data_IF_299859229147
#
_entry.id   IF_299859229147
#
_cell.length_a   1.000
_cell.length_b   1.000
_cell.length_c   1.000
_cell.angle_alpha   90.00
_cell.angle_beta   90.00
_cell.angle_gamma   90.00
#
_symmetry.space_group_name_H-M   'P 1'
#
loop_
_entity.id
_entity.type
_entity.pdbx_description
1 polymer ?
#
# COMPACT_ATOMS: atom_id res chain seq x y z
N UNK A 1 21.95 -2.32 1.38
CA UNK A 1 20.83 -2.08 1.09
C UNK A 1 20.17 -1.92 -0.63
N UNK A 2 19.15 -3.20 -0.87
CA UNK A 2 18.99 -3.13 -2.41
C UNK A 2 17.92 -2.13 -2.63
N UNK A 3 18.02 -1.07 -3.44
CA UNK A 3 17.02 -0.26 -4.01
C UNK A 3 15.79 -0.62 -4.39
N UNK A 4 14.52 -0.77 -3.86
CA UNK A 4 13.31 -1.25 -4.58
C UNK A 4 13.35 -1.23 -5.82
N UNK A 5 13.24 -0.24 -6.50
CA UNK A 5 13.26 0.21 -8.12
C UNK A 5 13.97 -0.69 -8.84
N UNK A 6 14.91 -1.31 -8.16
CA UNK A 6 16.02 -2.30 -8.95
C UNK A 6 16.04 -3.84 -8.84
N UNK A 7 15.56 -4.20 -7.45
CA UNK A 7 15.30 -5.42 -6.83
C UNK A 7 14.40 -5.59 -5.61
N UNK A 8 13.66 -6.67 -5.63
CA UNK A 8 12.73 -6.89 -4.42
C UNK A 8 13.51 -6.90 -2.91
N UNK A 9 13.00 -6.04 -1.99
CA UNK A 9 13.39 -6.00 -0.90
C UNK A 9 12.89 -6.62 -0.06
N UNK A 10 13.44 -7.57 1.02
CA UNK A 10 12.62 -8.31 1.70
C UNK A 10 13.15 -8.01 3.28
N UNK A 11 12.25 -7.59 3.92
CA UNK A 11 12.31 -7.02 5.53
C UNK A 11 12.39 -8.84 6.55
N UNK A 12 13.41 -9.19 6.78
CA UNK A 12 13.46 -10.02 8.00
C UNK A 12 13.28 -9.86 9.21
N UNK A 13 13.07 -9.06 9.69
CA UNK A 13 13.28 -8.43 10.93
C UNK A 13 11.90 -8.86 11.80
N UNK A 14 11.88 -9.43 13.17
CA UNK A 14 10.69 -9.40 14.03
C UNK A 14 9.87 -7.93 13.91
N UNK A 15 8.63 -8.26 14.15
CA UNK A 15 7.62 -6.72 14.16
C UNK A 15 8.44 -6.25 15.48
N UNK A 16 8.64 -7.03 16.65
CA UNK A 16 8.95 -6.54 17.88
C UNK A 16 10.33 -5.09 18.01
N UNK A 17 11.35 -5.49 16.40
CA UNK A 17 12.09 -5.29 16.49
C UNK A 17 11.78 -3.99 15.58
N UNK A 18 10.85 -4.09 14.72
CA UNK A 18 10.51 -2.87 13.74
C UNK A 18 9.73 -1.44 14.48
N UNK A 19 8.87 -2.34 15.75
CA UNK A 19 8.05 -1.21 16.53
C UNK A 19 8.98 -0.42 17.44
N UNK A 20 9.95 -1.13 17.70
CA UNK A 20 11.30 -0.55 18.28
C UNK A 20 12.12 0.81 17.83
N UNK A 21 11.96 0.24 16.55
CA UNK A 21 13.45 0.89 15.92
C UNK A 21 12.59 1.94 14.69
N UNK A 22 12.36 1.21 13.50
CA UNK A 22 11.98 2.09 12.41
C UNK A 22 10.89 2.65 12.25
N UNK A 23 9.55 2.04 13.39
CA UNK A 23 8.18 2.17 12.99
C UNK A 23 8.24 3.16 14.16
N UNK A 24 9.17 4.11 14.68
CA UNK A 24 9.25 4.96 16.09
C UNK A 24 8.78 6.13 15.28
N UNK A 25 9.56 6.41 14.07
CA UNK A 25 9.21 8.20 13.54
C UNK A 25 8.17 7.90 12.29
N UNK A 26 7.70 6.51 11.75
CA UNK A 26 6.36 6.78 11.59
C UNK A 26 5.29 7.13 12.30
N UNK A 27 5.16 6.91 13.53
CA UNK A 27 4.16 6.68 14.89
C UNK A 27 4.26 8.20 15.37
N UNK A 28 5.59 8.80 15.45
CA UNK A 28 6.02 10.27 16.17
C UNK A 28 5.33 11.32 14.22
N UNK A 29 5.00 10.74 13.12
CA UNK A 29 5.07 11.70 12.28
C UNK A 29 3.16 11.44 12.29
N UNK A 30 2.41 10.50 12.61
CA UNK A 30 1.29 9.78 12.52
C UNK A 30 0.64 11.04 13.69
N UNK A 31 1.53 10.67 14.84
CA UNK A 31 1.19 12.12 15.92
C UNK A 31 1.47 13.25 15.86
N UNK A 32 2.16 13.52 14.92
CA UNK A 32 2.73 15.00 14.52
C UNK A 32 1.15 15.13 13.56
N UNK A 33 0.63 14.36 13.13
CA UNK A 33 -0.80 14.60 12.16
C UNK A 33 -0.31 14.45 10.75
N UNK A 34 0.43 13.95 9.95
CA UNK A 34 1.39 13.77 8.42
C UNK A 34 -0.19 13.39 7.81
N UNK A 35 -0.81 13.70 6.66
CA UNK A 35 -1.76 13.56 6.06
C UNK A 35 -1.76 12.28 5.03
N UNK A 36 -0.73 11.70 4.61
CA UNK A 36 -0.12 10.81 3.80
C UNK A 36 0.87 9.98 4.25
N UNK A 37 0.56 8.66 4.34
CA UNK A 37 1.90 7.58 4.25
C UNK A 37 1.84 6.76 3.15
N UNK A 38 3.36 6.97 2.47
CA UNK A 38 3.46 6.02 1.27
C UNK A 38 4.26 4.32 2.02
N UNK A 39 3.16 3.22 1.28
CA UNK A 39 3.63 1.91 1.42
C UNK A 39 4.78 1.27 0.60
N UNK A 40 5.86 0.71 0.69
CA UNK A 40 6.84 0.83 0.19
C UNK A 40 6.44 -0.85 -0.55
N UNK A 41 7.31 -1.13 -1.85
CA UNK A 41 6.83 -2.34 -2.24
C UNK A 41 8.29 -2.88 -1.85
N UNK A 42 8.19 -3.39 -0.31
CA UNK A 42 8.62 -4.67 0.57
C UNK A 42 7.93 -5.48 0.97
N UNK A 43 8.90 -6.20 0.63
CA UNK A 43 7.96 -7.80 1.42
C UNK A 43 8.26 -7.56 2.75
N UNK A 44 7.66 -7.42 3.93
CA UNK A 44 7.54 -7.65 5.59
C UNK A 44 6.47 -8.70 5.98
N UNK A 45 7.71 -9.84 6.14
CA UNK A 45 6.07 -10.82 6.65
C UNK A 45 5.42 -10.80 7.48
N UNK A 46 6.56 -10.95 9.27
CA UNK A 46 5.75 -9.93 10.57
C UNK A 46 4.63 -8.77 10.04
N UNK A 47 4.89 -8.03 9.08
CA UNK A 47 3.73 -6.86 9.00
C UNK A 47 2.63 -7.16 8.12
N UNK A 48 3.02 -7.96 6.88
CA UNK A 48 2.02 -8.57 5.97
C UNK A 48 0.75 -9.78 6.62
N UNK A 49 1.81 -10.64 7.23
CA UNK A 49 1.14 -12.40 7.73
C UNK A 49 1.50 -13.16 6.44
N UNK A 50 2.05 -12.48 5.43
CA UNK A 50 2.27 -12.97 3.80
C UNK A 50 3.58 -13.03 3.48
N UNK A 51 4.21 -14.20 3.08
CA UNK A 51 5.59 -14.57 2.65
C UNK A 51 5.88 -13.47 1.21
N UNK A 52 5.13 -13.34 0.47
CA UNK A 52 5.67 -12.93 -0.72
C UNK A 52 4.88 -11.56 -1.52
N UNK A 53 3.68 -11.14 -0.06
CA UNK A 53 3.12 -10.06 -0.83
C UNK A 53 3.83 -8.79 -0.34
N UNK A 54 4.17 -7.84 -1.22
CA UNK A 54 4.70 -6.32 -0.78
C UNK A 54 3.58 -5.53 0.17
N UNK A 55 4.48 -4.86 1.25
CA UNK A 55 3.61 -3.76 1.75
C UNK A 55 2.44 -3.20 0.96
N UNK A 56 2.89 -2.63 0.19
CA UNK A 56 1.56 -1.70 -1.08
C UNK A 56 0.66 -1.81 -1.81
N UNK A 57 0.67 -3.51 -1.21
CA UNK A 57 -0.83 -4.72 -2.12
C UNK A 57 -0.59 -5.36 -0.74
N UNK A 58 -0.24 -5.47 0.14
CA UNK A 58 -1.21 -6.02 1.53
C UNK A 58 -2.10 -5.68 2.08
N UNK A 59 -3.11 -6.15 2.48
CA UNK A 59 -4.31 -5.90 3.22
C UNK A 59 -3.90 -6.29 4.58
N UNK A 60 -2.98 -6.58 5.21
CA UNK A 60 -2.32 -7.06 6.60
C UNK A 60 -1.23 -6.14 7.02
N UNK A 61 -0.52 -5.21 5.68
CA UNK A 61 -0.26 -4.34 6.20
C UNK A 61 -1.30 -2.79 6.20
N UNK A 62 -2.01 -2.95 5.52
CA UNK A 62 -3.05 -1.89 5.54
C UNK A 62 -3.51 -1.81 6.84
N UNK A 63 -4.06 -2.99 7.11
CA UNK A 63 -4.67 -3.08 8.81
C UNK A 63 -3.34 -2.84 10.01
N UNK A 64 -2.47 -3.33 9.63
CA UNK A 64 -1.32 -3.12 10.79
C UNK A 64 -1.48 -0.80 10.87
N UNK A 65 -1.18 -0.42 9.77
CA UNK A 65 -1.17 1.09 9.56
C UNK A 65 -2.43 1.68 10.38
N UNK A 66 -3.76 0.95 10.20
CA UNK A 66 -5.46 1.51 10.69
C UNK A 66 -5.39 1.46 11.88
N UNK A 67 -5.02 0.11 12.18
CA UNK A 67 -5.40 -0.71 13.44
C UNK A 67 -4.08 -0.19 14.89
N UNK A 68 -3.18 -0.75 14.36
CA UNK A 68 -1.64 -0.62 15.50
C UNK A 68 -1.52 0.52 15.18
N UNK A 69 -1.07 1.09 14.17
CA UNK A 69 -0.86 2.29 14.51
C UNK A 69 -1.72 3.85 14.23
N UNK A 70 -2.94 3.31 14.36
CA UNK A 70 -3.70 4.12 14.23
C UNK A 70 -4.23 5.75 13.51
N UNK A 71 -3.16 5.13 12.20
CA UNK A 71 -3.25 6.10 11.21
C UNK A 71 -4.11 6.34 10.04
N UNK A 72 -5.12 7.25 9.79
CA UNK A 72 -6.81 7.53 9.27
C UNK A 72 -6.33 8.45 8.35
N UNK A 73 -5.37 8.89 7.80
CA UNK A 73 -5.10 9.57 6.79
C UNK A 73 -4.90 8.29 5.51
N UNK A 74 -4.56 9.24 4.11
CA UNK A 74 -4.43 9.01 3.00
C UNK A 74 -3.02 7.42 2.77
N UNK A 75 -3.49 6.23 2.76
CA UNK A 75 -2.17 5.45 2.30
C UNK A 75 -2.01 4.99 0.86
N UNK A 76 -0.88 5.57 0.12
CA UNK A 76 -0.62 6.01 -1.04
C UNK A 76 0.38 4.88 -1.50
N UNK A 77 0.41 3.84 -2.66
CA UNK A 77 1.50 2.62 -2.97
C UNK A 77 2.74 3.34 -3.14
N UNK A 78 3.79 2.75 -3.05
CA UNK A 78 4.69 2.89 -3.93
C UNK A 78 4.77 2.31 -5.32
N UNK A 79 5.72 3.23 -6.22
CA UNK A 79 5.30 2.75 -7.94
C UNK A 79 5.57 1.53 -8.41
N UNK A 80 4.12 1.53 -8.60
CA UNK A 80 3.50 -0.11 -8.95
C UNK A 80 4.06 -0.53 -10.55
N UNK A 81 4.79 0.54 -11.38
CA UNK A 81 4.93 -0.14 -12.13
C UNK A 81 6.75 -0.53 -12.08
N UNK A 82 7.36 -0.27 -10.59
CA UNK A 82 8.80 -0.93 -10.51
C UNK A 82 9.02 -2.25 -11.24
N UNK A 83 10.66 -2.46 -11.46
CA UNK A 83 10.77 -3.69 -12.18
C UNK A 83 10.83 -4.96 -10.59
N UNK A 84 10.92 -4.33 -9.37
CA UNK A 84 10.99 -5.13 -8.50
C UNK A 84 9.56 -5.97 -8.17
N UNK A 85 8.28 -5.60 -8.39
CA UNK A 85 6.93 -5.98 -8.46
C UNK A 85 7.13 -7.61 -9.31
N UNK A 86 7.39 -6.76 -10.93
CA UNK A 86 7.14 -8.06 -12.05
C UNK A 86 7.80 -9.51 -11.67
N UNK A 87 8.50 -9.61 -10.24
CA UNK A 87 9.04 -10.92 -9.43
C UNK A 87 7.47 -11.44 -8.68
N UNK A 88 6.91 -11.61 -8.28
CA UNK A 88 6.03 -11.77 -7.87
C UNK A 88 4.21 -11.19 -8.18
N UNK A 89 4.48 -10.11 -8.64
CA UNK A 89 3.37 -10.29 -9.76
C UNK A 89 3.18 -9.08 -10.69
N UNK A 90 1.95 -8.60 -11.47
CA UNK A 90 2.11 -7.95 -12.59
C UNK A 90 1.16 -6.77 -12.52
N UNK A 91 1.99 -5.39 -12.79
CA UNK A 91 1.35 -4.02 -12.78
C UNK A 91 0.08 -4.12 -12.45
N UNK A 92 -0.40 -4.67 -13.34
CA UNK A 92 -2.14 -4.74 -12.97
C UNK A 92 -2.47 -5.34 -12.09
N UNK A 93 -2.32 -6.67 -11.73
CA UNK A 93 -2.20 -7.41 -10.56
C UNK A 93 -2.36 -6.68 -9.40
N UNK A 94 -0.86 -5.89 -9.15
CA UNK A 94 -0.55 -5.27 -8.55
C UNK A 94 -1.22 -3.97 -7.88
N UNK A 95 -2.16 -3.67 -9.12
CA UNK A 95 -3.06 -1.61 -8.93
C UNK A 95 -4.14 -2.54 -8.22
N UNK A 96 -5.12 -3.89 -8.89
CA UNK A 96 -6.17 -4.25 -8.08
C UNK A 96 -6.11 -4.72 -6.69
N UNK A 97 -4.57 -5.44 -6.47
CA UNK A 97 -4.67 -5.81 -4.99
C UNK A 97 -4.31 -5.06 -4.06
N UNK A 98 -4.03 -3.95 -4.73
CA UNK A 98 -3.41 -2.17 -3.51
C UNK A 98 -5.07 -2.09 -3.17
N UNK A 99 -6.07 -1.47 -4.15
CA UNK A 99 -7.51 -1.01 -4.00
C UNK A 99 -8.00 -1.94 -3.55
N UNK A 100 -8.51 -3.22 -3.38
CA UNK A 100 -8.76 -4.44 -2.40
C UNK A 100 -8.26 -4.77 -1.23
N UNK A 101 -6.54 -4.09 -0.92
CA UNK A 101 -6.30 -4.38 0.05
C UNK A 101 -6.90 -2.79 0.82
N UNK A 102 -7.07 -1.80 0.50
CA UNK A 102 -7.66 -0.75 0.94
C UNK A 102 -6.78 0.70 1.22
N UNK A 103 -5.63 0.56 0.12
CA UNK A 103 -5.30 2.20 -0.56
C UNK A 103 -5.81 2.82 -0.92
N UNK A 104 -5.64 4.54 -0.35
CA UNK A 104 -6.29 5.31 -0.97
C UNK A 104 -6.07 5.99 -2.43
N UNK A 105 -4.59 5.59 -2.43
CA UNK A 105 -3.98 6.13 -3.78
C UNK A 105 -2.92 5.31 -4.70
N UNK A 106 -3.37 5.18 -6.07
CA UNK A 106 -1.68 4.00 -6.25
C UNK A 106 -1.24 5.41 -7.15
N UNK A 107 0.14 4.56 -7.03
CA UNK A 107 1.20 6.12 -7.63
C UNK A 107 1.61 4.46 -8.82
N UNK A 108 1.68 5.43 -10.29
CA UNK A 108 2.00 4.68 -11.39
C UNK A 108 2.82 5.55 -12.50
N UNK A 109 3.79 5.77 -12.39
CA UNK A 109 4.89 6.59 -13.23
C UNK A 109 4.68 5.83 -14.85
N UNK A 110 4.68 4.85 -15.33
CA UNK A 110 4.14 4.07 -16.94
C UNK A 110 3.10 3.15 -16.55
N UNK A 111 2.44 3.38 -18.07
CA UNK A 111 1.53 2.07 -17.79
C UNK A 111 0.01 2.31 -17.47
N UNK A 112 -0.07 3.40 -16.76
CA UNK A 112 -1.39 4.23 -16.19
C UNK A 112 -2.80 3.48 -16.76
N UNK A 113 -3.31 3.46 -18.03
CA UNK A 113 -4.28 3.01 -18.74
C UNK A 113 -4.32 1.85 -18.71
N UNK A 114 -3.51 1.25 -18.65
CA UNK A 114 -3.21 -0.90 -18.16
C UNK A 114 -3.92 -0.88 -16.94
N UNK A 115 -3.70 -0.13 -16.27
CA UNK A 115 -3.35 0.04 -14.34
C UNK A 115 -4.82 0.11 -13.90
N UNK A 116 -5.20 1.12 -14.71
CA UNK A 116 -6.70 1.61 -14.55
C UNK A 116 -7.66 0.76 -15.10
N UNK A 117 -7.37 0.16 -16.32
CA UNK A 117 -8.49 -0.52 -16.71
C UNK A 117 -9.24 -1.65 -15.60
N UNK A 118 -7.56 -2.56 -15.50
CA UNK A 118 -7.64 -3.34 -14.67
C UNK A 118 -8.57 -3.10 -13.61
N UNK A 119 -8.20 -2.33 -12.56
CA UNK A 119 -8.89 -1.54 -11.80
C UNK A 119 -10.61 -1.46 -11.55
N UNK A 120 -10.99 -0.80 -12.74
CA UNK A 120 -12.57 -0.54 -13.18
C UNK A 120 -12.80 -1.77 -14.07
N UNK A 121 -12.32 -2.94 -14.24
CA UNK A 121 -12.94 -4.11 -14.77
C UNK A 121 -13.43 -5.31 -13.46
N UNK A 122 -12.44 -4.93 -12.40
CA UNK A 122 -12.24 -5.44 -11.31
C UNK A 122 -13.25 -4.66 -10.57
N UNK A 123 -13.64 -3.54 -10.54
CA UNK A 123 -15.07 -3.04 -10.06
C UNK A 123 -15.91 -3.32 -10.59
N UNK A 124 -16.31 -3.19 -11.95
CA UNK A 124 -17.82 -3.38 -12.69
C UNK A 124 -18.10 -5.37 -12.40
N UNK A 125 -16.85 -6.09 -12.15
CA UNK A 125 -17.12 -7.59 -11.83
C UNK A 125 -17.36 -8.41 -10.57
N UNK A 126 -17.53 -7.31 -9.94
CA UNK A 126 -17.55 -6.81 -8.06
C UNK A 126 -16.35 -7.99 -7.37
N UNK A 127 -15.31 -7.91 -8.03
CA UNK A 127 -13.93 -8.40 -7.62
C UNK A 127 -13.52 -7.19 -6.59
N UNK A 128 -13.43 -6.18 -6.49
CA UNK A 128 -13.19 -4.84 -5.79
C UNK A 128 -14.77 -4.44 -5.01
N UNK A 129 -15.22 -4.47 -4.02
CA UNK A 129 -16.54 -4.12 -3.41
C UNK A 129 -16.54 -2.66 -3.24
N UNK A 130 -17.17 -2.14 -4.33
CA UNK A 130 -17.96 -0.53 -4.01
C UNK A 130 -17.00 0.50 -3.03
N UNK A 131 -17.72 -0.16 -1.63
CA UNK A 131 -17.42 0.10 -0.30
C UNK A 131 -15.49 0.79 -0.08
N UNK A 132 -14.74 -0.46 -0.89
CA UNK A 132 -13.50 0.11 -1.13
C UNK A 132 -12.84 1.41 -1.61
N UNK A 133 -13.68 1.94 -2.85
CA UNK A 133 -13.57 3.18 -3.98
C UNK A 133 -14.40 4.44 -2.60
N UNK A 134 -15.81 4.06 -1.91
CA UNK A 134 -16.13 5.25 -1.33
C UNK A 134 -15.42 5.69 -0.08
N UNK A 135 -14.82 4.42 0.50
CA UNK A 135 -13.40 4.55 1.59
C UNK A 135 -12.42 5.20 1.00
N UNK A 136 -11.98 4.73 0.37
CA UNK A 136 -10.75 5.71 -0.69
C UNK A 136 -11.30 6.85 -1.03
N UNK A 137 -12.18 7.60 -1.50
CA UNK A 137 -12.57 8.49 -2.06
C UNK A 137 -12.89 9.55 -0.76
N UNK A 138 -13.72 9.50 -0.06
CA UNK A 138 -14.01 10.13 1.04
C UNK A 138 -12.58 10.15 1.86
N UNK A 139 -11.81 9.47 1.97
CA UNK A 139 -10.22 9.94 3.01
C UNK A 139 -9.41 11.12 2.26
N UNK A 140 -9.64 10.56 0.56
CA UNK A 140 -9.22 12.19 -0.56
C UNK A 140 -9.63 13.26 -0.19
N UNK A 141 -11.42 13.22 -0.10
CA UNK A 141 -11.90 14.33 0.11
C UNK A 141 -11.70 14.49 1.42
N UNK A 142 -11.56 14.20 2.32
CA UNK A 142 -11.10 14.52 3.63
C UNK A 142 -10.00 15.45 4.03
N UNK A 143 -9.06 14.30 3.52
CA UNK A 143 -7.68 15.47 3.80
C UNK A 143 -7.78 16.79 2.52
N UNK A 144 -8.68 16.56 1.82
CA UNK A 144 -8.93 17.60 0.84
C UNK A 144 -9.69 18.91 1.42
N UNK A 145 -9.84 19.27 2.78
CA UNK A 145 -11.04 19.51 3.58
C UNK A 145 -12.31 20.10 2.71
N UNK A 146 -12.54 19.38 1.51
CA UNK A 146 -14.02 19.23 0.95
C UNK A 146 -14.84 18.08 1.70
#
# INVERSE_FOLDING_TARGET
>A
TTDSATGMLWMTDKLEDLEASDFVQYQKAIEAGVPAVMMGNVICQSVTGEETTPCSTSAGAVNYMRTTMGFNGLLITDDLSDASLNKVCTQDEAAVAAVKAGMSMLYVSTGFESSYNAVLSAVNSGEIPAEKLDDAVGRILTTKGI
#
